data_IF_398831586341
#
_entry.id   IF_398831586341
#
_cell.length_a   1.000
_cell.length_b   1.000
_cell.length_c   1.000
_cell.angle_alpha   90.00
_cell.angle_beta   90.00
_cell.angle_gamma   90.00
#
_symmetry.space_group_name_H-M   'P 1'
#
loop_
_entity.id
_entity.type
_entity.pdbx_description
1 polymer ?
#
# COMPACT_ATOMS: atom_id res chain seq x y z
N UNK A 1 -21.72 25.41 31.15
CA UNK A 1 -20.82 26.43 30.60
C UNK A 1 -19.68 26.12 30.14
N UNK A 2 -19.38 25.70 28.75
CA UNK A 2 -18.30 25.82 27.99
C UNK A 2 -17.56 24.14 28.10
N UNK A 3 -17.92 23.22 27.10
CA UNK A 3 -17.26 22.94 25.91
C UNK A 3 -16.09 22.68 25.58
N UNK A 4 -15.81 21.73 25.45
CA UNK A 4 -14.36 21.10 25.03
C UNK A 4 -14.79 20.06 23.96
N UNK A 5 -14.82 20.54 22.46
CA UNK A 5 -14.50 19.52 21.38
C UNK A 5 -13.05 19.49 21.20
N UNK A 6 -12.52 18.40 21.36
CA UNK A 6 -10.72 17.93 20.88
C UNK A 6 -10.90 17.73 19.43
N UNK A 7 -10.70 18.43 18.81
CA UNK A 7 -10.66 18.61 17.24
C UNK A 7 -9.57 17.25 17.56
N UNK A 8 -9.81 16.39 16.90
CA UNK A 8 -8.42 15.22 15.99
C UNK A 8 -8.28 16.09 14.32
N UNK A 9 -7.11 16.52 15.15
CA UNK A 9 -6.80 16.81 13.18
C UNK A 9 -6.58 15.66 12.16
N UNK A 10 -6.75 15.78 10.92
CA UNK A 10 -6.51 14.77 10.44
C UNK A 10 -5.73 15.02 9.68
N UNK A 11 -4.27 14.79 10.18
CA UNK A 11 -2.99 14.70 9.25
C UNK A 11 -3.14 14.94 7.89
N UNK A 12 -3.75 15.94 6.90
CA UNK A 12 -3.81 15.36 5.57
C UNK A 12 -2.61 15.42 5.26
N UNK A 13 -1.74 14.40 4.90
CA UNK A 13 -0.24 14.10 4.15
C UNK A 13 -0.49 14.01 3.05
N UNK A 14 -0.80 14.58 1.82
CA UNK A 14 -1.06 15.02 0.78
C UNK A 14 0.62 13.87 0.14
N UNK A 15 0.00 12.43 -0.03
CA UNK A 15 1.23 11.78 -0.88
C UNK A 15 0.67 12.06 -2.10
N UNK A 16 2.30 12.68 -2.61
CA UNK A 16 2.47 12.56 -3.89
C UNK A 16 2.02 11.34 -5.06
N UNK A 17 1.22 11.21 -5.46
CA UNK A 17 0.72 10.52 -6.71
C UNK A 17 1.50 10.42 -7.71
N UNK A 18 3.10 9.70 -6.99
CA UNK A 18 4.06 8.99 -8.45
C UNK A 18 3.24 7.85 -8.91
N UNK A 19 2.90 7.96 -10.40
CA UNK A 19 2.53 7.40 -11.52
C UNK A 19 3.17 5.71 -10.71
N UNK A 20 2.25 4.61 -10.11
CA UNK A 20 2.91 3.61 -9.50
C UNK A 20 4.08 3.00 -10.50
N UNK A 21 4.45 2.06 -9.72
CA UNK A 21 5.39 1.47 -10.33
C UNK A 21 4.73 -0.12 -11.10
N UNK A 22 5.39 -0.73 -11.45
CA UNK A 22 5.10 -1.91 -12.31
C UNK A 22 4.20 -3.51 -11.12
N UNK A 23 4.64 -3.16 -9.92
CA UNK A 23 3.47 -3.98 -8.62
C UNK A 23 4.33 -3.29 -7.14
N UNK A 24 3.38 -2.60 -6.03
CA UNK A 24 3.11 -2.71 -5.08
C UNK A 24 3.56 -3.76 -3.91
N UNK A 25 4.21 -3.27 -2.69
CA UNK A 25 4.11 -4.60 -1.41
C UNK A 25 4.07 -3.57 -0.39
N UNK A 26 3.17 -3.94 0.48
CA UNK A 26 3.35 -3.53 1.90
C UNK A 26 4.13 -4.15 2.73
N UNK A 27 4.92 -2.74 3.65
CA UNK A 27 6.33 -3.85 4.13
C UNK A 27 6.53 -3.44 5.57
N UNK A 28 7.11 -4.10 6.43
CA UNK A 28 6.73 -4.41 8.10
C UNK A 28 7.99 -2.95 8.42
N UNK A 29 7.28 -2.48 9.63
CA UNK A 29 7.98 -1.35 10.11
C UNK A 29 9.43 -1.75 10.31
N UNK A 30 10.38 -1.12 9.26
CA UNK A 30 11.48 -1.50 9.11
C UNK A 30 11.79 -1.72 7.26
N UNK A 31 10.87 -1.98 6.62
CA UNK A 31 10.99 -2.49 5.26
C UNK A 31 11.95 -3.73 5.07
N UNK A 32 12.23 -4.20 5.67
CA UNK A 32 12.68 -5.50 5.39
C UNK A 32 12.59 -6.89 5.03
N UNK A 33 11.16 -6.72 5.05
CA UNK A 33 10.16 -7.96 4.54
C UNK A 33 8.72 -7.16 4.18
N UNK A 34 8.19 -8.07 2.94
CA UNK A 34 6.89 -7.89 2.25
C UNK A 34 5.88 -8.34 3.69
N UNK A 35 5.20 -7.59 4.41
CA UNK A 35 3.58 -8.18 4.95
C UNK A 35 2.31 -8.82 4.12
N UNK A 36 2.59 -9.90 3.55
CA UNK A 36 1.72 -10.67 2.93
C UNK A 36 0.56 -10.35 3.19
N UNK A 37 -0.27 -10.35 4.19
CA UNK A 37 -1.47 -10.23 4.65
C UNK A 37 -1.89 -8.89 3.93
N UNK A 38 -1.45 -7.87 4.61
CA UNK A 38 -1.89 -6.34 4.30
C UNK A 38 -1.04 -6.05 2.88
N UNK A 39 -0.42 -6.56 2.51
CA UNK A 39 -0.54 -6.37 0.76
C UNK A 39 -1.68 -7.41 -0.02
N UNK A 40 -1.82 -8.04 0.08
CA UNK A 40 -3.20 -8.52 -0.45
C UNK A 40 -4.33 -7.76 0.23
N UNK A 41 -4.66 -7.72 1.56
CA UNK A 41 -6.04 -6.93 1.46
C UNK A 41 -5.47 -5.48 1.30
N UNK A 42 -4.58 -5.02 1.05
CA UNK A 42 -4.64 -3.49 0.55
C UNK A 42 -4.84 -3.18 -1.23
N UNK A 43 -4.50 -4.96 -1.74
CA UNK A 43 -4.64 -4.60 -3.36
C UNK A 43 -5.76 -5.28 -3.49
N UNK A 44 -6.94 -5.99 -2.74
CA UNK A 44 -7.93 -5.82 -2.97
C UNK A 44 -8.76 -4.63 -2.85
N UNK A 45 -8.11 -3.89 -2.32
CA UNK A 45 -8.87 -2.49 -1.71
C UNK A 45 -8.67 -1.00 -2.47
N UNK A 46 -7.13 -1.17 -3.30
CA UNK A 46 -6.99 0.01 -3.96
C UNK A 46 -7.35 0.20 -4.97
N UNK A 47 -7.29 -0.92 -6.24
CA UNK A 47 -8.49 -1.02 -7.70
C UNK A 47 -8.62 -1.91 -7.67
N UNK A 48 -9.27 -2.24 -8.65
CA UNK A 48 -10.04 -3.52 -9.24
C UNK A 48 -9.22 -3.81 -10.54
N UNK A 49 -8.67 -2.88 -11.12
CA UNK A 49 -7.78 -2.91 -12.31
C UNK A 49 -6.45 -3.82 -11.26
N UNK A 50 -6.28 -3.77 -10.38
CA UNK A 50 -5.32 -4.45 -9.26
C UNK A 50 -5.65 -6.36 -9.01
N UNK A 51 -4.75 -6.88 -8.66
CA UNK A 51 -4.82 -8.37 -8.86
C UNK A 51 -3.52 -8.36 -8.11
N UNK A 52 -3.34 -9.52 -6.95
CA UNK A 52 -2.70 -9.92 -5.83
C UNK A 52 -1.50 -11.09 -6.68
N UNK A 53 -0.57 -11.07 -6.65
CA UNK A 53 -0.05 -12.20 -7.23
C UNK A 53 0.27 -12.87 -5.81
N UNK A 54 -0.06 -14.51 -6.39
CA UNK A 54 0.35 -15.45 -5.12
C UNK A 54 1.08 -15.85 -5.04
N UNK A 55 2.71 -15.45 -6.27
CA UNK A 55 3.82 -16.21 -6.29
C UNK A 55 4.74 -15.29 -5.93
N UNK A 56 4.81 -13.96 -6.62
CA UNK A 56 5.49 -13.16 -5.55
C UNK A 56 5.29 -11.89 -4.50
N UNK A 57 4.47 -12.20 -4.38
CA UNK A 57 3.15 -11.27 -2.88
C UNK A 57 3.43 -9.93 -3.39
N UNK A 58 2.75 -9.82 -4.52
CA UNK A 58 2.75 -8.03 -4.76
C UNK A 58 1.51 -7.87 -5.08
N UNK A 59 1.17 -6.82 -5.12
CA UNK A 59 0.16 -6.15 -5.91
C UNK A 59 0.85 -5.83 -7.29
N UNK A 60 0.17 -5.84 -8.14
CA UNK A 60 -0.04 -5.95 -10.20
C UNK A 60 -0.74 -5.36 -10.70
N UNK A 61 -0.79 -4.35 -11.65
CA UNK A 61 -1.46 -4.26 -12.21
C UNK A 61 -2.49 -5.46 -13.46
N UNK A 62 -3.43 -5.49 -13.40
CA UNK A 62 -4.13 -6.17 -14.35
C UNK A 62 -4.39 -6.05 -16.12
N UNK A 63 -4.40 -4.83 -16.02
CA UNK A 63 -4.47 -4.48 -17.53
C UNK A 63 -4.12 -2.50 -17.84
N UNK A 64 -3.32 -1.98 -16.81
CA UNK A 64 -3.00 -0.90 -16.79
C UNK A 64 -1.59 -0.67 -16.98
N UNK A 65 -1.49 0.54 -17.28
CA UNK A 65 0.04 0.78 -16.42
C UNK A 65 0.54 1.35 -15.66
N UNK A 66 -0.02 1.05 -14.60
CA UNK A 66 0.02 1.55 -13.31
C UNK A 66 -0.80 1.26 -12.22
N UNK A 67 -0.20 1.06 -10.67
CA UNK A 67 -1.21 0.99 -9.89
C UNK A 67 -1.50 2.10 -9.62
N UNK A 68 -2.49 2.52 -8.72
CA UNK A 68 -2.41 3.43 -7.46
C UNK A 68 -2.03 2.78 -6.39
N UNK A 69 -0.70 3.68 -6.39
CA UNK A 69 0.48 3.43 -5.44
C UNK A 69 0.14 4.29 -4.28
N UNK A 70 -0.52 5.47 -4.11
CA UNK A 70 -1.04 6.63 -3.32
C UNK A 70 -2.33 5.80 -2.32
N UNK A 71 -3.63 5.22 -3.29
CA UNK A 71 -3.90 4.24 -2.15
C UNK A 71 -3.59 3.23 -1.36
N UNK A 72 -2.08 2.49 -2.13
CA UNK A 72 -1.27 1.44 -1.36
C UNK A 72 -1.08 2.04 -0.29
N UNK A 73 0.45 3.23 -0.31
CA UNK A 73 0.48 3.75 0.52
C UNK A 73 -0.53 3.93 1.90
N UNK A 74 -1.46 4.59 1.63
CA UNK A 74 -2.43 4.77 2.35
C UNK A 74 -3.19 4.06 3.11
N UNK A 75 -3.12 2.79 2.35
CA UNK A 75 -3.85 1.08 3.14
C UNK A 75 -2.57 0.49 4.05
N UNK A 76 -1.39 0.55 3.53
CA UNK A 76 -0.21 -0.21 4.48
C UNK A 76 -0.13 1.05 5.27
N UNK A 77 -0.26 2.44 5.37
CA UNK A 77 0.41 2.68 6.79
C UNK A 77 -1.19 2.68 8.07
N UNK A 78 -2.04 2.61 7.46
CA UNK A 78 -3.33 2.53 7.82
C UNK A 78 -3.36 1.39 8.95
N UNK A 79 -2.32 0.53 8.17
CA UNK A 79 -2.53 -1.31 8.92
C UNK A 79 -1.06 -1.11 9.74
N UNK A 80 -0.36 0.58 9.89
CA UNK A 80 1.18 0.18 10.15
C UNK A 80 2.09 -0.58 9.92
N UNK A 81 2.24 -0.43 8.61
CA UNK A 81 3.01 -1.16 7.79
C UNK A 81 3.41 0.15 6.91
N UNK A 82 4.48 0.37 6.30
CA UNK A 82 5.16 1.14 4.87
C UNK A 82 4.57 0.09 3.49
N UNK A 83 4.87 1.47 2.68
CA UNK A 83 4.68 0.63 1.33
C UNK A 83 5.52 1.19 0.36
N UNK A 84 6.33 0.22 -0.38
CA UNK A 84 7.09 -0.01 -1.33
C UNK A 84 6.82 -0.18 -2.70
N UNK A 85 7.49 0.35 -3.82
CA UNK A 85 7.19 0.20 -5.26
C UNK A 85 8.31 -1.17 -5.40
N UNK A 86 8.18 -1.65 -6.29
CA UNK A 86 8.96 -3.14 -6.79
C UNK A 86 8.54 -3.53 -7.87
N UNK A 87 10.08 -4.05 -8.67
CA UNK A 87 9.59 -5.00 -9.72
C UNK A 87 8.66 -6.58 -10.26
N UNK A 88 8.08 -6.22 -11.02
CA UNK A 88 6.83 -7.61 -11.07
C UNK A 88 8.15 -8.58 -10.79
N UNK A 89 8.39 -9.77 -9.88
CA UNK A 89 8.73 -10.98 -9.72
C UNK A 89 10.24 -10.49 -8.88
N UNK A 90 10.14 -9.50 -8.33
CA UNK A 90 11.04 -8.83 -7.56
C UNK A 90 11.11 -10.39 -6.62
N UNK A 91 12.63 -10.84 -5.92
CA UNK A 91 12.21 -11.68 -4.69
C UNK A 91 12.04 -10.79 -3.50
N UNK A 92 11.25 -11.10 -2.89
CA UNK A 92 11.30 -10.55 -1.64
C UNK A 92 10.82 -11.53 -0.28
N UNK A 93 11.74 -11.16 0.72
CA UNK A 93 11.14 -11.64 1.64
C UNK A 93 10.27 -11.94 2.09
N UNK A 94 9.19 -12.46 2.63
CA UNK A 94 7.75 -12.87 3.17
C UNK A 94 7.87 -12.34 4.96
N UNK A 95 7.02 -11.29 5.49
CA UNK A 95 6.68 -12.08 6.77
C UNK A 95 4.68 -11.93 6.93
#
# INVERSE_FOLDING_TARGET
MFKLATVSALLATAALVSAGGPAEVCTGMGGGCVEYQITKDCCAAVDQNTRFDEVFHQCIPLLANGINTGGMVDCCESRGAGSREEGIGADTVVC
#
